data_IF_739698290605
#
_entry.id   IF_739698290605
#
_cell.length_a   1.000
_cell.length_b   1.000
_cell.length_c   1.000
_cell.angle_alpha   90.00
_cell.angle_beta   90.00
_cell.angle_gamma   90.00
#
_symmetry.space_group_name_H-M   'P 1'
#
loop_
_entity.id
_entity.type
_entity.pdbx_description
1 polymer ?
#
# COMPACT_ATOMS: atom_id res chain seq x y z
N UNK A 1 20.93 -16.47 -27.82
CA UNK A 1 21.12 -15.53 -27.15
C UNK A 1 21.05 -16.51 -25.47
N UNK A 2 22.34 -16.43 -24.88
CA UNK A 2 22.59 -16.80 -23.86
C UNK A 2 21.12 -16.69 -22.70
N UNK A 3 20.38 -17.17 -22.18
CA UNK A 3 19.60 -16.88 -21.17
C UNK A 3 20.60 -16.03 -20.18
N UNK A 4 20.12 -14.65 -20.28
CA UNK A 4 20.66 -14.03 -19.12
C UNK A 4 19.73 -14.38 -18.03
N UNK A 5 20.79 -15.14 -16.87
CA UNK A 5 20.04 -15.59 -15.76
C UNK A 5 19.47 -14.13 -14.54
N UNK A 6 18.16 -14.18 -14.80
CA UNK A 6 17.44 -13.29 -14.26
C UNK A 6 17.83 -13.30 -12.79
N UNK A 7 18.13 -12.07 -12.07
CA UNK A 7 18.49 -12.08 -11.12
C UNK A 7 17.49 -12.34 -9.79
N UNK A 8 17.23 -13.54 -9.86
CA UNK A 8 16.15 -13.79 -8.78
C UNK A 8 16.42 -13.80 -7.59
N UNK A 9 15.65 -13.58 -6.56
CA UNK A 9 15.29 -13.54 -4.92
C UNK A 9 14.20 -14.94 -4.66
N UNK A 10 15.08 -16.05 -4.61
CA UNK A 10 14.21 -17.35 -3.45
C UNK A 10 14.58 -16.79 -2.64
N UNK A 11 13.41 -17.46 -1.84
CA UNK A 11 13.18 -17.15 0.03
C UNK A 11 14.50 -17.34 0.44
N UNK A 12 15.12 -16.68 1.93
CA UNK A 12 16.67 -16.96 1.83
C UNK A 12 17.71 -16.73 0.66
N UNK A 13 17.14 -15.98 0.00
CA UNK A 13 18.45 -15.39 -0.87
C UNK A 13 19.14 -13.86 -0.29
N UNK A 14 20.01 -14.25 0.71
CA UNK A 14 20.64 -12.89 1.29
C UNK A 14 21.25 -12.37 -0.29
N UNK A 15 21.16 -11.06 -0.26
CA UNK A 15 21.72 -10.47 -1.72
C UNK A 15 23.20 -10.91 -1.53
N UNK A 16 24.63 -11.26 -2.01
CA UNK A 16 25.69 -11.10 -1.52
C UNK A 16 26.26 -9.65 -1.17
N UNK A 17 25.99 -9.39 -0.25
CA UNK A 17 26.37 -8.12 0.74
C UNK A 17 27.16 -8.50 1.51
N UNK A 18 28.28 -7.89 2.26
CA UNK A 18 29.04 -7.78 2.56
C UNK A 18 28.18 -6.89 4.40
N UNK A 19 27.44 -6.50 4.22
CA UNK A 19 26.36 -6.24 5.18
C UNK A 19 25.37 -7.54 5.94
N UNK A 20 26.07 -7.70 7.34
CA UNK A 20 25.31 -8.56 7.65
C UNK A 20 24.37 -7.91 8.77
N UNK A 21 23.23 -7.80 8.45
CA UNK A 21 21.83 -6.76 9.41
C UNK A 21 21.36 -7.89 10.50
N UNK A 22 21.89 -7.25 11.79
CA UNK A 22 21.99 -7.62 13.29
C UNK A 22 20.60 -6.65 13.59
N UNK A 23 18.98 -7.38 13.86
CA UNK A 23 18.10 -6.37 14.36
C UNK A 23 18.45 -5.95 15.96
N UNK A 24 18.69 -4.92 16.39
CA UNK A 24 19.25 -3.77 17.58
C UNK A 24 18.06 -2.77 17.76
N UNK A 25 17.12 -2.81 18.42
CA UNK A 25 15.93 -1.67 18.96
C UNK A 25 17.22 -0.48 19.28
N UNK A 26 18.10 -0.62 20.33
CA UNK A 26 19.15 0.66 20.63
C UNK A 26 19.76 1.33 19.06
N UNK A 27 20.25 0.73 18.30
CA UNK A 27 20.27 1.03 17.42
C UNK A 27 19.61 1.66 16.05
N UNK A 28 18.16 1.72 16.62
CA UNK A 28 17.53 2.89 15.52
C UNK A 28 17.23 3.87 15.48
N UNK A 29 17.32 4.57 14.09
CA UNK A 29 17.71 6.07 14.39
C UNK A 29 16.77 6.52 14.89
N UNK A 30 15.48 6.29 14.33
CA UNK A 30 13.87 6.70 14.43
C UNK A 30 13.67 6.49 16.19
N UNK A 31 13.25 7.18 16.81
CA UNK A 31 12.86 7.37 17.92
C UNK A 31 11.84 6.06 18.17
N UNK A 32 11.27 5.26 19.74
CA UNK A 32 10.14 4.56 19.32
C UNK A 32 9.04 5.52 20.42
N UNK A 33 8.10 5.97 19.58
CA UNK A 33 6.94 6.68 20.59
C UNK A 33 6.00 6.14 21.03
N UNK A 34 6.13 4.47 21.30
CA UNK A 34 4.85 4.01 21.49
C UNK A 34 4.65 4.58 22.94
N UNK A 35 5.62 4.12 23.75
CA UNK A 35 5.70 4.41 24.90
C UNK A 35 5.38 6.06 25.77
N UNK A 36 5.80 7.06 25.25
CA UNK A 36 5.19 8.57 25.19
C UNK A 36 4.18 8.41 24.93
N UNK A 37 3.36 7.62 23.70
CA UNK A 37 1.41 7.97 23.70
C UNK A 37 0.82 7.72 24.70
N UNK A 38 1.12 6.45 24.97
CA UNK A 38 0.58 5.87 26.49
C UNK A 38 0.81 6.85 27.69
N UNK A 39 2.11 7.35 27.75
CA UNK A 39 2.43 8.39 29.21
C UNK A 39 1.56 9.63 28.48
N UNK A 40 1.23 10.40 27.65
CA UNK A 40 0.67 11.42 26.95
C UNK A 40 -0.91 10.94 27.15
N UNK A 41 -1.38 9.93 26.86
CA UNK A 41 -2.79 9.14 27.54
C UNK A 41 -3.17 9.57 28.48
N UNK A 42 -2.21 8.57 29.35
CA UNK A 42 -1.90 8.76 31.18
C UNK A 42 -2.26 9.91 31.91
N UNK A 43 -1.62 11.64 30.86
CA UNK A 43 -1.86 12.91 31.28
C UNK A 43 -3.27 13.27 30.91
N UNK A 44 -3.91 12.91 30.15
CA UNK A 44 -5.14 13.37 29.95
C UNK A 44 -5.24 14.21 28.62
N UNK A 45 -3.56 14.15 28.01
CA UNK A 45 -3.60 14.66 26.56
C UNK A 45 -4.47 14.64 25.92
N UNK A 46 -4.34 13.32 24.95
CA UNK A 46 -5.56 12.32 24.34
C UNK A 46 -5.98 10.93 24.44
N UNK A 47 -6.76 10.83 23.72
CA UNK A 47 -7.35 9.15 24.14
C UNK A 47 -6.31 8.09 23.62
N UNK A 48 -5.94 6.93 23.85
CA UNK A 48 -5.17 6.36 23.14
C UNK A 48 -6.01 5.11 22.66
N UNK A 49 -6.21 4.77 21.55
CA UNK A 49 -7.20 3.41 20.74
C UNK A 49 -6.08 2.02 20.56
N UNK A 50 -5.87 1.49 21.79
CA UNK A 50 -5.18 -0.02 21.38
C UNK A 50 -5.40 -0.87 19.95
N UNK A 51 -4.12 -1.26 19.61
CA UNK A 51 -4.88 -2.72 18.83
C UNK A 51 -5.70 -3.34 18.67
N UNK A 52 -6.36 -3.81 18.48
CA UNK A 52 -7.73 -4.45 18.33
C UNK A 52 -7.42 -6.32 18.31
N UNK A 53 -7.74 -7.04 18.89
CA UNK A 53 -7.16 -8.50 19.11
C UNK A 53 -8.77 -9.12 18.01
N UNK A 54 -7.59 -9.92 17.26
CA UNK A 54 -6.28 -10.69 17.36
C UNK A 54 -5.64 -9.91 16.17
N UNK A 55 -4.37 -9.67 16.62
CA UNK A 55 -3.36 -9.00 15.98
C UNK A 55 -2.36 -10.07 15.16
N UNK A 56 -0.97 -9.65 14.84
CA UNK A 56 0.04 -9.96 14.01
C UNK A 56 0.99 -9.25 14.83
N UNK A 57 1.94 -10.28 15.19
CA UNK A 57 3.07 -9.41 15.39
C UNK A 57 4.11 -9.83 14.84
N UNK A 58 4.58 -8.69 14.00
CA UNK A 58 5.11 -8.41 12.68
C UNK A 58 6.57 -7.00 13.56
N UNK A 59 8.00 -8.22 13.38
CA UNK A 59 9.19 -7.55 13.43
C UNK A 59 9.82 -6.41 12.42
N UNK A 60 9.83 -5.31 13.02
CA UNK A 60 10.67 -4.04 11.85
C UNK A 60 11.96 -4.44 11.91
N UNK A 61 12.54 -3.52 11.22
CA UNK A 61 13.98 -3.03 10.57
C UNK A 61 14.67 -3.56 12.33
N UNK A 62 14.57 -2.53 13.03
CA UNK A 62 15.62 -2.72 14.45
C UNK A 62 14.90 -3.99 15.44
N UNK A 63 14.12 -4.80 15.06
CA UNK A 63 13.56 -6.09 15.71
C UNK A 63 12.43 -5.60 16.99
N UNK A 64 12.07 -4.12 16.27
CA UNK A 64 10.54 -3.51 17.12
C UNK A 64 9.55 -4.79 17.35
N UNK A 65 8.67 -5.10 18.18
CA UNK A 65 7.23 -5.58 17.71
C UNK A 65 6.38 -4.89 17.56
N UNK A 66 5.79 -5.08 16.32
CA UNK A 66 4.94 -4.09 15.61
C UNK A 66 3.29 -4.62 15.85
N UNK A 67 2.32 -4.41 15.96
CA UNK A 67 0.75 -5.12 16.50
C UNK A 67 0.16 -4.76 14.92
N UNK A 68 -0.19 -5.26 14.17
CA UNK A 68 -1.35 -5.38 13.21
C UNK A 68 -2.65 -6.13 13.48
N UNK A 69 -3.13 -5.47 13.74
CA UNK A 69 -5.16 -6.08 13.67
C UNK A 69 -5.65 -6.88 12.27
N UNK A 70 -5.86 -7.98 12.51
CA UNK A 70 -6.46 -8.63 11.67
C UNK A 70 -7.57 -8.22 11.15
N UNK A 71 -8.83 -7.75 11.89
CA UNK A 71 -9.63 -7.56 11.78
C UNK A 71 -10.15 -5.83 12.54
N UNK A 72 -11.49 -5.87 12.40
CA UNK A 72 -11.98 -4.38 12.91
C UNK A 72 -11.53 -3.16 12.77
N UNK A 73 -11.02 -3.76 11.74
CA UNK A 73 -10.17 -2.27 10.86
C UNK A 73 -10.99 -1.04 10.44
N UNK A 74 -10.71 -0.23 10.25
CA UNK A 74 -11.47 1.06 9.40
C UNK A 74 -10.33 1.70 8.26
N UNK A 75 -11.21 1.30 7.08
CA UNK A 75 -10.44 1.54 5.87
C UNK A 75 -10.21 3.05 5.78
N UNK A 76 -9.25 3.85 5.59
CA UNK A 76 -8.61 5.20 5.71
C UNK A 76 -8.29 5.22 4.09
N UNK A 77 -9.30 5.26 2.72
CA UNK A 77 -9.32 5.06 1.65
C UNK A 77 -7.75 6.98 1.40
N UNK A 78 -7.38 6.48 0.17
CA UNK A 78 -6.27 7.94 -0.49
C UNK A 78 -6.85 8.81 -0.70
N UNK A 79 -6.70 9.93 -1.45
CA UNK A 79 -7.37 11.07 -2.10
C UNK A 79 -8.27 10.44 -3.57
N UNK A 80 -8.00 11.26 -4.52
CA UNK A 80 -8.50 11.08 -5.60
C UNK A 80 -7.83 10.21 -6.20
N UNK A 81 -6.71 9.96 -6.22
CA UNK A 81 -5.88 8.71 -6.75
C UNK A 81 -6.63 7.33 -6.82
N UNK A 82 -6.77 6.95 -5.53
CA UNK A 82 -8.11 5.87 -5.27
C UNK A 82 -9.05 5.85 -6.23
N UNK A 83 -9.24 6.86 -6.88
CA UNK A 83 -10.37 7.48 -8.15
C UNK A 83 -9.67 6.81 -9.60
N UNK A 84 -8.91 7.12 -9.42
CA UNK A 84 -7.91 6.70 -10.67
C UNK A 84 -7.41 5.11 -11.00
N UNK A 85 -7.87 4.34 -9.87
CA UNK A 85 -7.31 2.85 -9.59
C UNK A 85 -8.24 2.60 -8.77
N UNK A 86 -9.52 2.52 -8.50
CA UNK A 86 -10.83 2.31 -7.69
C UNK A 86 -10.18 0.14 -7.49
N UNK A 87 -10.03 -0.44 -8.45
CA UNK A 87 -9.33 -1.58 -7.95
C UNK A 87 -8.87 -2.00 -7.18
N UNK A 88 -7.60 -1.17 -6.54
CA UNK A 88 -6.75 -1.48 -5.12
C UNK A 88 -7.37 -1.35 -4.26
N UNK A 89 -8.52 -0.10 -3.98
CA UNK A 89 -9.26 -0.10 -2.46
C UNK A 89 -10.49 -1.49 -2.81
N UNK A 90 -10.79 -1.79 -3.56
CA UNK A 90 -12.22 -3.06 -3.88
C UNK A 90 -11.23 -4.20 -3.52
N UNK A 91 -10.19 -4.48 -3.58
CA UNK A 91 -9.16 -5.95 -3.45
C UNK A 91 -9.18 -6.03 -1.94
N UNK A 92 -8.71 -5.10 -1.79
CA UNK A 92 -8.62 -5.03 -0.05
C UNK A 92 -9.97 -4.96 0.56
N UNK A 93 -10.81 -4.34 0.06
CA UNK A 93 -12.54 -4.70 0.95
C UNK A 93 -12.78 -6.22 0.76
N UNK A 94 -12.66 -6.48 -0.52
CA UNK A 94 -13.06 -7.82 -1.04
C UNK A 94 -12.32 -8.84 -0.08
N UNK A 95 -10.70 -8.88 0.17
CA UNK A 95 -9.89 -9.67 1.24
C UNK A 95 -10.40 -9.91 2.18
N UNK A 96 -11.10 -8.77 2.86
CA UNK A 96 -11.55 -8.69 4.40
C UNK A 96 -13.12 -9.61 4.42
N UNK A 97 -13.58 -9.56 3.25
CA UNK A 97 -14.65 -10.52 3.49
C UNK A 97 -14.19 -11.53 2.86
N UNK A 98 -13.33 -12.09 2.19
CA UNK A 98 -12.80 -13.21 1.71
C UNK A 98 -12.47 -13.92 2.90
N UNK A 99 -11.87 -12.95 3.31
CA UNK A 99 -10.74 -14.19 5.35
C UNK A 99 -12.36 -14.43 6.13
N UNK A 100 -13.29 -13.31 5.99
CA UNK A 100 -14.41 -13.42 6.89
C UNK A 100 -14.41 -12.58 7.96
N UNK A 101 -13.67 -11.22 7.38
CA UNK A 101 -12.91 -10.60 8.80
C UNK A 101 -13.92 -9.06 8.85
N UNK A 102 -14.57 -8.77 9.96
CA UNK A 102 -15.29 -7.76 10.29
C UNK A 102 -14.27 -6.68 9.31
N UNK A 103 -14.63 -5.52 9.32
CA UNK A 103 -13.77 -4.33 8.91
C UNK A 103 -14.97 -3.20 8.50
N UNK A 104 -14.56 -1.80 8.50
CA UNK A 104 -15.45 -0.66 8.25
C UNK A 104 -15.39 -0.42 6.68
N UNK A 105 -15.91 0.14 6.01
CA UNK A 105 -15.74 0.94 4.83
C UNK A 105 -16.35 2.22 5.17
N UNK A 106 -15.49 3.44 5.27
CA UNK A 106 -16.18 4.87 5.86
C UNK A 106 -16.99 5.75 4.31
N UNK A 107 -17.92 5.99 4.38
CA UNK A 107 -19.05 6.58 3.43
C UNK A 107 -18.45 8.10 3.75
N UNK A 108 -17.66 9.09 4.85
CA UNK A 108 -17.68 10.18 5.24
C UNK A 108 -16.00 10.83 5.65
N UNK A 109 -15.12 10.01 4.76
CA UNK A 109 -13.77 10.48 5.16
C UNK A 109 -13.44 11.46 4.18
N UNK A 110 -12.24 12.27 4.66
CA UNK A 110 -11.63 13.57 4.23
C UNK A 110 -10.44 12.68 3.98
N UNK A 111 -9.86 13.28 3.09
CA UNK A 111 -7.89 13.47 2.71
C UNK A 111 -7.19 13.11 3.53
N UNK A 112 -5.63 12.35 3.22
CA UNK A 112 -5.30 13.35 4.29
C UNK A 112 -4.50 14.19 4.34
N UNK A 113 -4.44 15.17 3.11
CA UNK A 113 -3.60 16.43 2.60
C UNK A 113 -2.27 16.05 2.80
N UNK A 114 -1.75 14.98 2.61
CA UNK A 114 -0.53 14.82 2.85
C UNK A 114 0.22 15.12 1.35
N UNK A 115 -0.56 14.64 0.20
CA UNK A 115 0.18 15.13 -0.81
C UNK A 115 0.10 16.58 -1.41
N UNK A 116 -0.66 17.36 -0.95
CA UNK A 116 -0.67 18.92 -0.76
C UNK A 116 0.35 19.35 0.07
N UNK A 117 0.76 18.74 1.20
CA UNK A 117 1.69 19.17 1.99
C UNK A 117 2.87 18.85 1.14
N UNK A 118 3.42 17.70 0.98
CA UNK A 118 4.84 17.19 0.41
C UNK A 118 5.03 17.78 -1.14
N UNK A 119 3.64 18.26 -1.53
CA UNK A 119 3.87 19.37 -2.83
C UNK A 119 4.09 20.57 -2.70
N UNK A 120 3.88 20.97 -1.37
CA UNK A 120 4.41 22.70 -0.74
C UNK A 120 3.26 23.46 -1.62
N UNK A 121 2.23 22.74 -1.40
CA UNK A 121 0.97 22.95 -1.76
C UNK A 121 -0.01 23.98 -0.56
N UNK A 122 0.16 23.43 0.69
CA UNK A 122 -0.34 23.77 1.86
C UNK A 122 1.25 23.93 3.15
N UNK A 123 1.44 24.52 3.92
CA UNK A 123 1.87 25.06 4.80
C UNK A 123 1.37 25.37 6.12
N UNK A 124 -0.01 25.38 5.97
CA UNK A 124 -0.29 25.62 7.79
C UNK A 124 -0.16 23.72 8.72
N UNK A 125 0.55 23.52 9.43
CA UNK A 125 1.29 22.19 10.05
C UNK A 125 -0.28 22.16 11.16
N UNK A 126 -0.82 22.96 11.66
CA UNK A 126 -1.81 22.50 12.57
C UNK A 126 -2.92 22.02 12.12
N UNK A 127 -3.40 22.91 10.82
CA UNK A 127 -4.51 21.84 10.16
C UNK A 127 -4.53 20.84 9.34
N UNK A 128 -2.75 20.36 9.06
CA UNK A 128 -2.87 19.12 8.29
C UNK A 128 -2.68 18.37 9.68
N UNK A 129 -2.22 18.08 10.92
CA UNK A 129 -2.46 17.88 12.20
C UNK A 129 -3.96 17.24 12.43
N UNK A 130 -4.40 18.73 12.44
CA UNK A 130 -6.47 18.15 12.26
C UNK A 130 -6.71 17.40 11.68
N UNK A 131 -6.18 17.27 10.74
CA UNK A 131 -6.89 16.19 9.10
C UNK A 131 -6.46 14.73 10.09
N UNK A 132 -5.63 14.71 10.17
CA UNK A 132 -4.91 13.25 10.85
C UNK A 132 -5.91 13.01 11.81
N UNK A 133 -6.04 13.88 13.08
CA UNK A 133 -6.61 14.02 14.02
C UNK A 133 -8.11 13.36 13.88
N UNK A 134 -9.18 14.17 13.18
CA UNK A 134 -9.63 14.27 12.55
C UNK A 134 -10.16 12.78 12.07
N UNK A 135 -9.52 12.28 10.98
CA UNK A 135 -9.89 10.82 11.09
C UNK A 135 -9.44 9.56 11.67
N UNK A 136 -8.64 9.54 12.72
CA UNK A 136 -8.66 9.03 14.02
C UNK A 136 -9.34 8.88 14.83
N UNK A 137 -9.94 10.11 15.31
CA UNK A 137 -11.16 10.75 15.10
C UNK A 137 -12.45 10.00 15.30
N UNK A 138 -12.90 10.28 13.96
CA UNK A 138 -13.90 9.07 12.81
C UNK A 138 -13.28 7.76 12.96
N UNK A 139 -12.50 6.99 13.21
CA UNK A 139 -11.95 5.67 13.12
C UNK A 139 -12.37 5.07 14.40
N UNK A 140 -12.10 5.85 15.56
CA UNK A 140 -13.08 5.48 16.89
C UNK A 140 -14.30 5.48 17.19
N UNK A 141 -14.98 6.47 16.70
CA UNK A 141 -16.28 7.05 16.58
C UNK A 141 -17.06 5.92 16.74
N UNK A 142 -16.24 5.35 15.40
CA UNK A 142 -17.08 3.87 14.76
C UNK A 142 -17.16 2.46 15.41
N UNK A 143 -16.13 2.59 16.20
CA UNK A 143 -15.31 1.20 17.03
C UNK A 143 -14.41 0.44 16.07
N UNK A 144 -14.21 0.89 15.28
CA UNK A 144 -13.07 0.06 14.32
C UNK A 144 -11.43 1.17 14.39
N UNK A 145 -10.11 0.40 14.03
CA UNK A 145 -9.30 1.17 13.92
C UNK A 145 -8.55 1.01 12.69
N UNK A 146 -8.17 2.57 12.75
CA UNK A 146 -7.60 2.73 11.51
C UNK A 146 -6.27 2.23 10.55
N UNK A 147 -6.62 1.35 9.50
CA UNK A 147 -5.64 0.87 8.22
C UNK A 147 -5.79 1.81 7.14
N UNK A 148 -4.28 2.38 7.47
CA UNK A 148 -4.12 3.11 6.37
C UNK A 148 -3.70 3.17 4.86
N UNK A 149 -4.69 3.39 3.83
CA UNK A 149 -4.12 3.12 2.51
C UNK A 149 -3.37 3.37 1.43
N UNK A 150 -2.42 4.37 1.93
CA UNK A 150 -1.59 4.96 0.94
C UNK A 150 -0.34 5.35 1.60
N UNK A 151 0.57 4.63 1.41
CA UNK A 151 2.15 5.47 1.28
C UNK A 151 2.51 6.80 1.99
N UNK A 152 1.98 7.66 1.47
CA UNK A 152 1.97 8.56 0.96
C UNK A 152 1.27 9.45 2.49
N UNK A 153 -0.29 8.62 3.14
CA UNK A 153 -0.73 9.08 3.73
C UNK A 153 0.30 8.75 5.24
N UNK A 154 0.55 7.35 4.77
CA UNK A 154 1.51 6.21 6.29
C UNK A 154 2.35 7.43 6.55
N UNK A 155 3.42 7.56 5.90
CA UNK A 155 4.70 8.96 6.05
C UNK A 155 4.04 9.82 7.07
N UNK A 156 3.27 11.05 6.33
CA UNK A 156 2.59 11.60 6.54
C UNK A 156 1.95 11.82 8.36
N UNK A 157 1.34 10.63 8.36
CA UNK A 157 0.71 10.58 9.90
C UNK A 157 1.43 10.02 10.78
N UNK A 158 2.93 9.42 10.20
CA UNK A 158 3.84 8.91 11.29
C UNK A 158 4.21 10.42 11.86
N UNK A 159 4.97 11.69 10.28
CA UNK A 159 5.47 12.41 10.67
C UNK A 159 4.48 13.62 12.13
N UNK A 160 3.07 13.46 11.71
CA UNK A 160 2.24 13.97 12.76
C UNK A 160 2.21 13.24 13.73
N UNK A 161 1.96 12.27 14.24
CA UNK A 161 2.44 11.44 15.27
C UNK A 161 4.02 12.28 16.03
N UNK A 162 5.06 12.33 15.42
CA UNK A 162 6.36 12.38 15.77
C UNK A 162 5.96 14.17 16.46
N UNK A 163 5.47 14.79 15.38
CA UNK A 163 5.37 16.44 16.13
C UNK A 163 4.86 16.57 17.22
N UNK A 164 3.40 15.92 16.94
CA UNK A 164 2.08 16.25 18.30
C UNK A 164 2.76 15.60 19.83
N UNK A 165 3.85 14.62 19.71
CA UNK A 165 4.33 13.88 20.70
C UNK A 165 5.43 14.92 21.13
N UNK A 166 6.42 15.62 20.64
CA UNK A 166 6.89 16.31 20.79
C UNK A 166 6.85 18.14 20.83
N UNK A 167 5.66 18.57 20.39
CA UNK A 167 5.54 20.20 20.15
C UNK A 167 3.85 20.01 20.88
N UNK A 168 3.89 20.74 22.15
CA UNK A 168 2.84 20.85 22.92
C UNK A 168 2.07 21.65 22.85
N UNK A 169 2.62 22.61 21.78
CA UNK A 169 1.82 24.20 21.46
C UNK A 169 1.33 23.71 20.22
N UNK A 170 1.92 22.68 19.26
CA UNK A 170 1.11 22.28 18.39
C UNK A 170 -0.28 21.27 18.30
N UNK A 171 0.08 20.37 19.95
CA UNK A 171 -1.17 19.66 20.33
C UNK A 171 -2.35 20.23 20.71
N UNK A 172 -1.89 21.24 21.66
CA UNK A 172 -2.65 22.15 21.87
C UNK A 172 -3.53 22.81 20.53
N UNK A 173 -3.27 23.47 19.99
CA UNK A 173 -3.66 24.23 18.68
C UNK A 173 -4.71 22.75 18.35
N UNK A 174 -4.14 21.49 17.59
CA UNK A 174 -4.81 20.54 17.35
C UNK A 174 -5.92 20.11 17.74
N UNK A 175 -5.82 20.06 19.25
CA UNK A 175 -6.85 19.19 20.18
C UNK A 175 -7.92 20.57 20.42
N UNK A 176 -7.89 21.93 20.16
CA UNK A 176 -8.50 22.88 20.36
C UNK A 176 -9.69 22.73 18.94
N UNK A 177 -8.97 22.47 17.65
CA UNK A 177 -9.59 22.21 16.31
C UNK A 177 -10.72 21.40 16.27
N UNK A 178 -9.94 20.02 17.27
CA UNK A 178 -10.78 18.89 17.21
C UNK A 178 -12.30 18.97 18.22
N UNK A 179 -11.77 19.80 19.05
CA UNK A 179 -12.99 19.79 20.27
C UNK A 179 -13.85 20.71 19.70
N UNK A 180 -13.44 22.03 19.26
CA UNK A 180 -14.74 22.41 18.36
C UNK A 180 -15.06 22.08 16.82
N UNK A 181 -14.63 20.66 16.81
CA UNK A 181 -15.43 19.36 15.69
C UNK A 181 -16.15 19.03 16.11
N UNK A 182 -16.43 19.21 17.97
CA UNK A 182 -17.04 18.17 18.95
C UNK A 182 -16.62 16.16 18.77
N UNK A 183 -15.55 16.73 18.50
CA UNK A 183 -14.70 15.02 18.81
C UNK A 183 -13.82 14.49 19.34
N UNK A 184 -14.09 13.40 19.74
CA UNK A 184 -12.49 12.78 20.79
C UNK A 184 -11.48 13.10 20.27
N UNK A 185 -10.28 13.37 21.28
CA UNK A 185 -9.10 13.90 20.73
C UNK A 185 -8.36 12.65 20.51
N UNK A 186 -7.93 11.82 19.78
CA UNK A 186 -7.23 10.24 19.68
C UNK A 186 -6.19 10.00 19.04
N UNK A 187 -5.27 9.75 19.29
CA UNK A 187 -4.21 8.65 19.26
C UNK A 187 -4.07 7.21 19.19
N UNK A 188 -3.89 6.88 17.81
CA UNK A 188 -3.89 4.83 17.78
C UNK A 188 -2.47 4.38 18.03
N UNK A 189 -2.70 3.64 18.78
CA UNK A 189 -1.41 3.01 20.13
C UNK A 189 -0.38 2.89 18.63
N UNK A 190 -1.03 2.37 17.47
CA UNK A 190 0.42 2.08 16.25
C UNK A 190 -0.30 1.85 14.66
N UNK A 191 0.46 2.92 13.95
CA UNK A 191 -0.14 3.21 12.71
C UNK A 191 0.20 1.86 11.27
N UNK A 192 -0.71 1.47 11.10
CA UNK A 192 -0.55 0.36 10.15
C UNK A 192 -1.23 0.70 8.60
N UNK A 193 0.12 0.53 8.11
CA UNK A 193 -0.21 0.30 6.61
C UNK A 193 -0.82 -1.06 6.26
N UNK A 194 -1.72 -0.61 4.74
CA UNK A 194 -2.27 -2.02 4.51
C UNK A 194 -1.35 -3.05 3.75
N UNK A 195 -0.50 -3.25 3.57
CA UNK A 195 1.00 -3.65 3.08
C UNK A 195 1.12 -4.63 3.98
N UNK A 196 1.21 -4.17 5.61
CA UNK A 196 1.24 -4.49 6.50
C UNK A 196 0.55 -5.28 6.74
N UNK A 197 -0.85 -5.14 6.39
CA UNK A 197 -2.03 -6.38 6.97
C UNK A 197 -1.97 -7.01 5.62
N UNK A 198 -1.69 -6.81 4.70
CA UNK A 198 -1.21 -7.61 3.85
C UNK A 198 -0.10 -8.61 3.97
N UNK A 199 0.80 -8.14 4.60
CA UNK A 199 2.05 -9.06 5.14
C UNK A 199 1.37 -10.08 6.21
N UNK A 200 0.43 -9.49 6.97
CA UNK A 200 0.07 -10.64 8.60
C UNK A 200 -0.36 -11.67 7.99
N UNK A 201 -1.90 -11.49 6.88
CA UNK A 201 -2.65 -12.28 6.46
C UNK A 201 -2.29 -13.24 5.24
N UNK A 202 -0.89 -12.93 4.70
CA UNK A 202 -0.34 -13.99 3.53
C UNK A 202 -0.66 -14.92 3.97
N UNK A 203 0.08 -15.72 4.77
CA UNK A 203 0.24 -17.12 5.62
C UNK A 203 -1.29 -17.71 4.89
N UNK A 204 -2.70 -16.74 5.40
CA UNK A 204 -4.11 -17.29 4.90
C UNK A 204 -4.22 -17.10 3.76
N UNK A 205 -3.45 -16.28 2.73
CA UNK A 205 -4.08 -15.91 1.82
C UNK A 205 -3.10 -17.85 0.99
N UNK A 206 -2.18 -18.10 0.88
CA UNK A 206 -1.37 -18.87 0.39
C UNK A 206 -2.27 -20.10 0.73
N UNK A 207 -3.33 -20.50 1.43
CA UNK A 207 -3.73 -21.83 1.87
C UNK A 207 -4.94 -21.78 0.78
N UNK A 208 -5.20 -20.37 0.09
CA UNK A 208 -6.46 -20.24 -0.67
C UNK A 208 -5.72 -19.96 -2.11
N UNK A 209 -4.59 -20.02 -2.61
CA UNK A 209 -4.27 -19.73 -3.53
C UNK A 209 -4.68 -20.66 -4.86
N UNK A 210 -5.87 -20.20 -5.47
CA UNK A 210 -6.54 -21.21 -6.74
C UNK A 210 -5.72 -21.41 -7.86
N UNK A 211 -4.79 -20.27 -7.91
CA UNK A 211 -3.76 -20.35 -9.68
C UNK A 211 -2.66 -20.47 -9.07
N UNK A 212 -1.57 -20.99 -10.16
CA UNK A 212 -0.16 -21.53 -9.88
C UNK A 212 0.59 -20.22 -10.32
N UNK A 213 1.00 -19.65 -9.32
CA UNK A 213 2.13 -18.54 -9.70
C UNK A 213 3.15 -19.32 -9.98
N UNK A 214 3.58 -19.87 -10.20
CA UNK A 214 5.23 -20.46 -9.97
C UNK A 214 6.00 -19.85 -11.25
N UNK A 215 5.35 -19.24 -12.15
CA UNK A 215 5.89 -18.80 -13.23
C UNK A 215 5.75 -17.62 -13.43
N UNK A 216 5.21 -16.61 -12.47
CA UNK A 216 5.11 -15.30 -12.10
C UNK A 216 6.27 -14.95 -11.71
N UNK A 217 6.84 -13.52 -12.60
CA UNK A 217 8.08 -13.23 -12.43
C UNK A 217 7.73 -11.54 -11.78
N UNK A 218 7.76 -10.84 -10.69
CA UNK A 218 7.22 -9.86 -10.29
C UNK A 218 8.46 -9.24 -10.01
N UNK A 219 8.38 -7.64 -10.28
CA UNK A 219 9.56 -6.69 -9.51
C UNK A 219 8.45 -5.94 -8.26
N UNK A 220 9.32 -5.89 -7.20
CA UNK A 220 8.75 -4.73 -6.33
C UNK A 220 8.98 -3.50 -6.53
N UNK A 221 7.99 -2.54 -5.99
CA UNK A 221 8.38 -1.21 -6.07
C UNK A 221 7.75 -0.59 -5.05
N UNK A 222 8.36 -0.78 -3.62
CA UNK A 222 8.38 -0.26 -2.42
C UNK A 222 8.27 1.63 -2.32
N UNK A 223 7.24 2.04 -1.83
CA UNK A 223 6.65 3.71 -1.93
C UNK A 223 7.67 4.03 -0.64
N UNK A 224 8.11 4.91 -1.41
CA UNK A 224 9.54 5.44 -0.35
C UNK A 224 8.64 6.47 0.86
N UNK A 225 7.20 6.55 1.32
CA UNK A 225 7.03 7.07 2.21
C UNK A 225 6.56 6.04 3.33
N UNK A 226 6.39 4.63 3.24
CA UNK A 226 6.15 3.71 3.53
C UNK A 226 7.63 3.38 4.80
N UNK A 227 8.75 3.52 3.95
CA UNK A 227 10.11 2.43 4.60
C UNK A 227 11.42 3.84 4.56
N UNK A 228 11.06 5.13 4.17
CA UNK A 228 12.56 5.62 3.72
C UNK A 228 12.43 7.42 4.95
N UNK A 229 10.82 7.53 5.54
CA UNK A 229 10.57 8.37 6.32
C UNK A 229 10.48 7.92 7.92
N UNK A 230 10.21 6.96 8.03
CA UNK A 230 9.93 6.16 9.42
C UNK A 230 10.92 4.95 9.27
N UNK A 231 12.29 4.44 8.90
CA UNK A 231 12.91 3.14 8.57
C UNK A 231 12.51 2.50 9.70
N UNK A 232 12.51 3.08 10.55
CA UNK A 232 12.42 1.84 12.28
C UNK A 232 11.55 1.43 12.18
N UNK A 233 10.44 1.62 11.71
CA UNK A 233 8.78 1.28 11.86
C UNK A 233 8.33 0.36 10.49
N UNK A 234 9.04 0.40 9.39
CA UNK A 234 9.32 -0.61 8.78
C UNK A 234 9.07 -1.91 8.61
N UNK A 235 8.37 -3.50 7.94
CA UNK A 235 8.54 -4.34 8.18
C UNK A 235 9.84 -5.24 7.71
N UNK A 236 10.14 -5.40 7.97
CA UNK A 236 12.21 -6.20 7.66
C UNK A 236 11.65 -7.69 7.86
N UNK A 237 12.19 -8.63 7.28
CA UNK A 237 12.61 -9.90 7.13
C UNK A 237 13.67 -10.29 6.90
N UNK A 238 14.48 -11.30 8.29
CA UNK A 238 15.82 -11.52 7.59
C UNK A 238 15.55 -12.97 6.57
N UNK A 239 14.88 -13.47 6.11
CA UNK A 239 14.64 -14.17 5.29
C UNK A 239 14.59 -13.58 3.86
N UNK A 240 14.11 -12.38 3.99
CA UNK A 240 13.60 -11.28 2.47
C UNK A 240 14.89 -10.73 2.46
N UNK A 241 15.73 -10.56 1.51
CA UNK A 241 16.84 -9.33 1.37
C UNK A 241 18.14 -9.85 2.27
N UNK A 242 17.67 -10.37 2.95
CA UNK A 242 18.70 -10.62 4.03
C UNK A 242 18.04 -9.75 5.61
N UNK A 243 17.50 -9.29 5.50
CA UNK A 243 16.91 -7.57 5.99
C UNK A 243 17.11 -6.60 5.85
N UNK A 244 17.78 -6.57 4.18
CA UNK A 244 18.29 -4.95 3.91
C UNK A 244 17.31 -4.12 3.54
N UNK A 245 16.51 -4.96 3.04
CA UNK A 245 15.04 -4.17 2.14
C UNK A 245 13.60 -4.52 2.98
N UNK A 246 12.71 -3.75 2.71
CA UNK A 246 11.13 -3.86 3.07
C UNK A 246 10.73 -5.49 2.80
N UNK A 247 10.04 -6.10 3.96
CA UNK A 247 9.43 -6.94 3.55
C UNK A 247 8.29 -7.14 2.90
N UNK A 248 7.42 -6.28 3.18
CA UNK A 248 5.93 -5.89 3.23
C UNK A 248 5.34 -6.42 2.02
N UNK A 249 5.62 -6.03 1.16
CA UNK A 249 5.20 -6.39 -0.28
C UNK A 249 6.23 -7.88 -0.46
N UNK A 250 6.85 -8.02 -1.18
CA UNK A 250 8.08 -9.25 -1.45
C UNK A 250 7.79 -10.60 -0.60
N UNK A 251 7.40 -10.62 0.47
CA UNK A 251 7.03 -11.78 1.41
C UNK A 251 5.49 -12.38 0.98
N UNK A 252 4.35 -11.25 0.60
CA UNK A 252 3.11 -11.43 0.21
C UNK A 252 3.23 -12.43 -1.24
N UNK A 253 3.98 -11.64 -2.44
CA UNK A 253 4.68 -11.94 -3.57
C UNK A 253 5.20 -13.69 -3.29
N UNK A 254 6.17 -13.53 -2.94
CA UNK A 254 6.58 -15.24 -2.55
C UNK A 254 5.69 -15.69 -2.22
N UNK A 255 4.90 -15.57 -0.79
CA UNK A 255 4.23 -16.57 0.21
C UNK A 255 2.90 -17.56 -0.90
N UNK A 256 2.41 -16.54 -2.23
CA UNK A 256 1.69 -16.50 -3.21
C UNK A 256 2.35 -17.63 -4.03
N UNK A 257 3.30 -17.61 -4.18
CA UNK A 257 4.09 -18.56 -4.77
C UNK A 257 4.80 -17.78 -6.15
N UNK A 258 4.63 -17.09 -6.08
CA UNK A 258 5.29 -16.00 -7.57
C UNK A 258 7.16 -15.88 -7.07
N UNK A 259 7.48 -15.41 -8.39
CA UNK A 259 9.13 -15.52 -8.31
C UNK A 259 9.19 -13.44 -8.30
N UNK A 260 9.81 -12.68 -7.05
CA UNK A 260 10.99 -11.79 -7.11
C UNK A 260 11.67 -11.84 -7.65
N UNK A 261 11.70 -10.81 -8.61
CA UNK A 261 12.94 -10.12 -9.38
C UNK A 261 14.12 -9.10 -8.94
N UNK A 262 15.20 -9.43 -8.99
CA UNK A 262 15.90 -7.84 -8.23
C UNK A 262 15.93 -6.85 -9.93
N UNK A 263 16.34 -5.29 -9.05
CA UNK A 263 16.63 -4.69 -10.45
C UNK A 263 17.89 -3.38 -9.63
N UNK A 264 18.16 -2.66 -10.58
CA UNK A 264 19.34 -1.89 -9.61
C UNK A 264 18.76 -0.44 -9.53
N UNK A 265 17.83 0.02 -9.63
CA UNK A 265 17.19 1.27 -9.31
C UNK A 265 15.81 0.83 -8.29
N UNK A 266 15.93 -0.44 -7.59
CA UNK A 266 15.32 -0.62 -6.42
C UNK A 266 14.78 0.41 -5.37
N UNK A 267 15.78 1.09 -4.86
CA UNK A 267 15.88 2.37 -4.29
C UNK A 267 15.14 3.65 -4.72
N UNK A 268 15.22 3.44 -6.22
CA UNK A 268 14.76 4.95 -6.63
C UNK A 268 12.82 5.04 -6.78
N UNK A 269 12.96 6.42 -6.73
CA UNK A 269 11.31 6.66 -6.41
C UNK A 269 10.63 6.69 -7.83
N UNK A 270 9.50 6.52 -7.70
CA UNK A 270 8.58 6.15 -9.42
C UNK A 270 8.53 7.40 -9.73
N UNK A 271 8.87 8.67 -9.35
CA UNK A 271 9.14 9.70 -10.11
C UNK A 271 7.79 10.69 -9.95
N UNK A 272 6.87 10.51 -8.97
CA UNK A 272 5.68 11.11 -8.54
C UNK A 272 5.87 12.34 -8.23
N UNK A 273 7.29 12.47 -7.13
CA UNK A 273 7.76 13.51 -6.93
C UNK A 273 6.80 14.95 -6.29
N UNK A 274 5.63 14.41 -5.57
CA UNK A 274 4.36 15.62 -5.61
C UNK A 274 4.70 16.81 -5.68
N UNK A 275 5.66 17.83 -5.55
CA UNK A 275 5.45 18.78 -6.61
C UNK A 275 5.36 18.46 -7.90
N UNK A 276 6.79 17.45 -8.37
CA UNK A 276 6.95 17.37 -9.73
C UNK A 276 5.75 17.03 -10.61
N UNK A 277 4.92 16.13 -10.96
CA UNK A 277 3.85 15.68 -11.19
C UNK A 277 2.65 16.86 -11.30
N UNK A 278 2.81 18.05 -10.36
CA UNK A 278 2.15 19.21 -10.61
C UNK A 278 3.19 20.57 -11.47
N UNK A 279 4.02 20.75 -11.16
CA UNK A 279 4.93 21.27 -12.33
C UNK A 279 5.66 21.01 -13.28
N UNK A 280 6.04 19.66 -13.38
CA UNK A 280 6.90 19.45 -14.02
C UNK A 280 6.77 17.74 -14.46
N UNK A 281 5.38 17.67 -15.35
CA UNK A 281 4.87 16.31 -15.55
C UNK A 281 5.93 15.28 -16.32
N UNK A 282 6.90 16.10 -17.54
CA UNK A 282 7.46 15.42 -18.14
C UNK A 282 8.86 14.71 -17.58
N UNK A 283 9.06 15.63 -16.13
CA UNK A 283 10.09 14.58 -15.78
C UNK A 283 9.90 14.11 -14.59
N UNK A 284 8.01 13.75 -13.93
CA UNK A 284 7.42 12.77 -13.72
C UNK A 284 7.45 11.23 -14.45
N UNK A 285 6.81 11.67 -15.67
CA UNK A 285 6.31 10.69 -16.66
C UNK A 285 8.20 9.47 -17.38
N UNK A 286 9.03 10.37 -17.56
CA UNK A 286 10.44 10.20 -18.18
C UNK A 286 11.30 9.35 -17.31
N UNK A 287 11.05 10.04 -15.62
CA UNK A 287 11.74 9.17 -14.32
C UNK A 287 10.71 7.72 -14.13
N UNK A 288 9.47 7.74 -13.69
CA UNK A 288 8.75 6.62 -13.95
C UNK A 288 9.22 5.62 -15.34
N UNK A 289 9.26 6.22 -16.14
CA UNK A 289 9.44 5.31 -17.20
C UNK A 289 10.87 4.68 -17.37
N UNK A 290 11.84 5.46 -17.90
CA UNK A 290 13.47 5.25 -17.96
C UNK A 290 13.89 4.86 -17.19
N UNK A 291 13.67 5.46 -15.66
CA UNK A 291 14.34 4.97 -14.66
C UNK A 291 13.86 3.96 -13.71
N UNK A 292 12.74 3.56 -14.16
CA UNK A 292 12.00 2.51 -13.20
C UNK A 292 11.70 1.52 -14.22
N UNK A 293 10.52 2.01 -15.55
CA UNK A 293 10.31 0.74 -15.91
C UNK A 293 11.10 0.11 -16.86
N UNK A 294 11.91 0.49 -17.17
CA UNK A 294 12.74 0.38 -18.60
C UNK A 294 14.28 -0.51 -18.15
N UNK A 295 14.08 0.02 -17.22
CA UNK A 295 15.27 -0.65 -15.97
C UNK A 295 14.44 -2.03 -15.68
N UNK A 296 13.63 -1.73 -14.97
CA UNK A 296 12.87 -3.01 -14.86
C UNK A 296 12.62 -4.31 -15.89
N UNK A 297 12.44 -3.79 -17.03
CA UNK A 297 12.37 -4.66 -18.13
C UNK A 297 13.52 -5.15 -19.02
N UNK A 298 14.67 -4.22 -18.47
CA UNK A 298 15.72 -4.69 -19.25
C UNK A 298 16.63 -5.75 -18.24
N UNK A 299 16.45 -5.34 -16.92
CA UNK A 299 16.92 -6.42 -15.82
C UNK A 299 16.39 -7.51 -15.48
N UNK A 300 15.01 -7.01 -15.48
CA UNK A 300 13.87 -8.59 -14.85
C UNK A 300 13.29 -9.16 -15.65
N UNK A 301 12.37 -8.21 -16.84
CA UNK A 301 12.06 -8.45 -17.52
C UNK A 301 10.51 -9.10 -16.73
N UNK A 302 10.28 -8.48 -15.89
CA UNK A 302 8.73 -9.19 -14.86
C UNK A 302 7.25 -8.82 -15.93
N UNK A 303 6.89 -9.86 -15.25
CA UNK A 303 5.46 -9.91 -16.06
C UNK A 303 4.39 -8.57 -15.23
N UNK A 304 4.88 -8.56 -14.21
CA UNK A 304 3.68 -7.28 -13.63
C UNK A 304 5.11 -7.00 -12.55
N UNK A 305 4.79 -5.76 -12.05
CA UNK A 305 5.25 -4.71 -11.25
C UNK A 305 4.13 -4.36 -10.15
N UNK A 306 4.79 -4.75 -8.99
CA UNK A 306 3.98 -4.32 -8.13
C UNK A 306 4.43 -3.21 -6.77
N UNK A 307 3.32 -2.67 -6.28
CA UNK A 307 3.53 -1.75 -5.50
C UNK A 307 2.41 -1.47 -3.81
N UNK A 308 2.69 -0.49 -3.67
CA UNK A 308 1.44 0.02 -2.52
C UNK A 308 1.27 0.94 -2.12
N UNK A 309 1.59 1.82 -2.64
CA UNK A 309 1.29 3.14 -2.65
C UNK A 309 0.33 3.54 -4.21
N UNK A 310 -1.02 4.33 -4.21
CA UNK A 310 -1.70 4.80 -5.00
C UNK A 310 -0.97 5.57 -6.02
N UNK A 311 -0.02 6.76 -5.54
CA UNK A 311 0.68 7.54 -6.16
C UNK A 311 1.78 6.83 -6.93
N UNK A 312 2.33 5.78 -6.50
CA UNK A 312 3.31 4.58 -6.96
C UNK A 312 2.64 4.05 -8.34
N UNK A 313 1.42 2.93 -7.75
CA UNK A 313 0.71 2.60 -9.49
C UNK A 313 0.47 3.56 -9.96
N UNK A 314 -0.37 4.71 -9.94
CA UNK A 314 -1.05 5.79 -11.15
C UNK A 314 0.33 6.26 -11.70
N UNK A 315 1.44 6.63 -10.86
CA UNK A 315 2.36 7.44 -11.74
C UNK A 315 3.10 6.31 -12.82
N UNK A 316 3.87 4.94 -12.11
CA UNK A 316 4.31 3.83 -12.78
C UNK A 316 3.27 3.21 -13.93
N UNK A 317 1.70 3.20 -13.82
CA UNK A 317 1.02 2.08 -14.74
C UNK A 317 1.35 4.04 -15.91
N UNK A 318 0.47 4.83 -15.34
CA UNK A 318 -0.33 5.86 -16.24
C UNK A 318 0.77 6.16 -17.53
N UNK A 319 1.92 6.73 -16.43
CA UNK A 319 2.97 7.35 -17.47
C UNK A 319 3.90 6.31 -18.62
N UNK A 320 3.49 4.99 -18.64
CA UNK A 320 3.72 4.59 -19.88
C UNK A 320 3.00 4.60 -21.21
N UNK A 321 2.16 5.09 -21.09
CA UNK A 321 1.06 5.27 -22.10
C UNK A 321 1.98 6.30 -23.31
N UNK A 322 2.26 7.36 -22.55
CA UNK A 322 2.99 8.67 -23.23
C UNK A 322 4.37 7.71 -23.71
N UNK A 323 5.12 7.10 -23.22
CA UNK A 323 6.03 6.80 -23.30
C UNK A 323 6.01 4.96 -24.72
N UNK A 324 5.09 4.62 -24.27
CA UNK A 324 4.85 4.02 -25.47
C UNK A 324 4.27 4.20 -27.20
N UNK A 325 4.01 5.26 -26.94
CA UNK A 325 3.69 6.26 -28.11
C UNK A 325 4.97 6.43 -28.78
N UNK A 326 6.24 6.30 -28.05
CA UNK A 326 7.40 6.86 -28.59
C UNK A 326 8.27 5.59 -29.09
N UNK A 327 7.96 4.20 -29.01
CA UNK A 327 8.33 3.31 -29.26
C UNK A 327 9.45 2.61 -28.09
N UNK A 328 8.96 3.07 -26.63
CA UNK A 328 10.27 2.57 -25.56
C UNK A 328 10.09 1.57 -25.29
N UNK A 329 10.70 0.80 -24.85
CA UNK A 329 10.64 -0.82 -24.21
C UNK A 329 9.83 -0.74 -22.73
N UNK A 330 8.61 -0.35 -22.79
CA UNK A 330 7.35 -0.13 -21.72
C UNK A 330 6.27 -0.99 -21.85
N UNK A 331 5.29 -1.17 -20.80
CA UNK A 331 4.65 -2.03 -21.20
C UNK A 331 4.12 -3.36 -20.41
N UNK A 332 4.79 -3.05 -18.83
CA UNK A 332 4.98 -4.00 -17.98
C UNK A 332 3.56 -3.57 -17.10
N UNK A 333 2.36 -4.27 -16.80
CA UNK A 333 1.45 -4.21 -15.83
C UNK A 333 1.77 -4.06 -14.73
N UNK A 334 1.78 -2.86 -13.83
CA UNK A 334 1.93 -2.34 -12.83
C UNK A 334 0.56 -2.18 -11.50
N UNK A 335 0.57 -3.16 -10.59
CA UNK A 335 -0.67 -2.87 -9.86
C UNK A 335 -0.63 -2.64 -7.95
N UNK A 336 -1.20 -2.86 -7.24
CA UNK A 336 -1.39 -2.83 -5.89
C UNK A 336 -0.78 -4.37 -5.75
N UNK A 337 0.27 -5.05 -4.69
CA UNK A 337 0.14 -5.94 -4.60
C UNK A 337 -1.13 -6.74 -3.79
N UNK A 338 -2.45 -5.56 -3.54
CA UNK A 338 -3.79 -5.85 -3.27
C UNK A 338 -4.32 -6.56 -4.05
N UNK A 339 -3.98 -6.15 -5.82
CA UNK A 339 -4.85 -6.47 -6.61
C UNK A 339 -4.19 -8.23 -6.77
N UNK A 340 -3.20 -8.07 -7.22
CA UNK A 340 -2.55 -9.40 -7.57
C UNK A 340 -2.47 -10.62 -6.61
N UNK A 341 -2.65 -10.20 -5.16
CA UNK A 341 -3.05 -11.34 -4.37
C UNK A 341 -4.73 -11.39 -4.14
N UNK A 342 -5.29 -10.35 -4.37
CA UNK A 342 -7.09 -11.19 -4.51
C UNK A 342 -7.08 -11.81 -5.81
N UNK A 343 -6.30 -11.53 -6.93
CA UNK A 343 -6.43 -12.27 -8.48
C UNK A 343 -6.09 -13.70 -7.78
N UNK A 344 -5.05 -13.72 -7.12
CA UNK A 344 -3.97 -14.88 -7.04
C UNK A 344 -5.28 -15.69 -6.30
N UNK A 345 -6.36 -15.76 -5.48
CA UNK A 345 -7.05 -16.34 -4.70
C UNK A 345 -8.67 -16.58 -5.71
N UNK A 346 -8.49 -16.19 -6.73
CA UNK A 346 -9.98 -16.15 -7.20
C UNK A 346 -10.97 -14.83 -7.32
N UNK A 347 -10.52 -13.73 -7.24
CA UNK A 347 -11.03 -12.53 -7.09
C UNK A 347 -11.44 -12.35 -9.02
N UNK A 348 -12.55 -12.05 -8.89
CA UNK A 348 -12.86 -11.49 -10.21
C UNK A 348 -12.06 -10.29 -10.81
N UNK A 349 -11.31 -10.28 -12.13
CA UNK A 349 -10.30 -9.62 -12.57
C UNK A 349 -11.28 -7.51 -12.99
N UNK A 350 -12.22 -8.35 -13.33
CA UNK A 350 -13.00 -7.00 -13.90
C UNK A 350 -14.14 -6.17 -12.33
N UNK A 351 -14.45 -7.11 -11.93
CA UNK A 351 -15.74 -6.92 -10.68
C UNK A 351 -14.64 -6.50 -9.35
N UNK A 352 -14.08 -7.15 -9.48
CA UNK A 352 -12.95 -7.09 -7.93
C UNK A 352 -11.73 -6.12 -8.05
N UNK A 353 -10.76 -6.87 -9.03
CA UNK A 353 -9.42 -6.22 -9.20
C UNK A 353 -9.66 -4.79 -10.16
N UNK A 354 -10.78 -4.34 -10.72
CA UNK A 354 -11.10 -3.86 -11.90
C UNK A 354 -9.47 -2.92 -12.63
N UNK A 355 -9.25 -4.36 -13.19
CA UNK A 355 -8.07 -4.21 -14.18
C UNK A 355 -8.24 -3.08 -15.42
N UNK A 356 -9.35 -2.74 -15.70
CA UNK A 356 -9.99 -1.99 -16.89
C UNK A 356 -9.41 -0.66 -16.64
N UNK A 357 -9.47 -0.15 -15.50
CA UNK A 357 -9.01 1.33 -15.28
C UNK A 357 -7.51 1.01 -15.03
N UNK A 358 -6.86 0.56 -15.78
CA UNK A 358 -5.21 0.25 -15.59
C UNK A 358 -4.88 0.82 -17.29
N UNK A 359 -3.90 1.44 -17.81
CA UNK A 359 -3.64 1.74 -18.82
C UNK A 359 -2.30 0.79 -19.48
N UNK A 360 -2.09 0.06 -18.64
CA UNK A 360 -0.68 -1.23 -19.60
C UNK A 360 -1.63 -2.28 -19.61
N UNK A 361 -1.09 -2.96 -20.40
CA UNK A 361 -1.60 -4.83 -20.89
C UNK A 361 -1.66 -5.67 -20.11
N UNK A 362 -2.33 -5.61 -19.19
CA UNK A 362 -2.36 -6.86 -17.91
C UNK A 362 -2.77 -8.31 -18.67
N UNK A 363 -3.33 -8.45 -20.03
CA UNK A 363 -3.76 -9.36 -20.00
C UNK A 363 -3.18 -11.25 -20.40
N UNK A 364 -1.23 -10.69 -20.55
CA UNK A 364 -0.77 -11.69 -20.61
C UNK A 364 -0.40 -12.22 -19.27
N UNK A 365 -0.35 -11.47 -18.02
CA UNK A 365 -0.41 -11.76 -16.81
C UNK A 365 -1.50 -12.84 -16.40
N UNK A 366 -2.83 -12.42 -16.64
CA UNK A 366 -4.32 -13.03 -16.38
C UNK A 366 -3.62 -14.78 -17.33
N UNK A 367 -3.44 -14.20 -18.27
CA UNK A 367 -3.53 -15.97 -19.25
C UNK A 367 -2.36 -16.53 -18.31
N UNK A 368 -0.86 -15.91 -18.09
CA UNK A 368 -0.17 -16.74 -17.49
C UNK A 368 -0.26 -17.13 -16.13
N UNK A 369 -0.85 -16.58 -15.15
CA UNK A 369 -2.24 -17.09 -14.00
C UNK A 369 -3.16 -18.28 -14.39
N UNK A 370 -3.89 -18.66 -15.93
CA UNK A 370 -4.74 -19.43 -15.59
C UNK A 370 -5.89 -18.61 -15.86
N UNK A 371 -5.74 -17.45 -16.18
CA UNK A 371 -7.33 -16.68 -15.83
C UNK A 371 -7.31 -16.15 -17.23
N UNK A 372 -8.63 -16.34 -17.96
CA UNK A 372 -8.92 -16.15 -19.28
C UNK A 372 -9.51 -14.27 -19.28
N UNK A 373 -8.71 -13.99 -19.93
CA UNK A 373 -9.21 -12.12 -19.70
C UNK A 373 -10.78 -12.05 -20.75
N UNK A 374 -10.70 -12.77 -21.81
CA UNK A 374 -11.82 -12.81 -22.82
C UNK A 374 -13.19 -13.09 -22.45
N UNK A 375 -13.34 -14.46 -21.23
CA UNK A 375 -14.24 -14.78 -20.83
C UNK A 375 -14.76 -13.91 -19.40
N UNK A 376 -13.68 -13.22 -19.17
CA UNK A 376 -14.10 -12.73 -17.58
C UNK A 376 -14.40 -11.34 -17.97
N UNK A 377 -14.07 -10.19 -19.39
CA UNK A 377 -14.52 -9.55 -19.69
C UNK A 377 -16.40 -9.68 -20.24
N UNK A 378 -16.40 -10.68 -20.80
CA UNK A 378 -17.76 -11.13 -21.66
C UNK A 378 -19.08 -11.49 -20.35
N UNK A 379 -18.53 -11.80 -19.35
CA UNK A 379 -19.08 -11.67 -17.83
C UNK A 379 -19.28 -10.47 -17.04
N UNK A 380 -18.21 -9.69 -17.33
CA UNK A 380 -18.73 -8.06 -16.63
C UNK A 380 -19.67 -7.54 -17.73
N UNK A 381 -19.58 -7.33 -19.06
CA UNK A 381 -20.53 -7.23 -19.78
C UNK A 381 -21.60 -7.51 -19.79
N UNK A 382 -21.92 -8.47 -19.17
CA UNK A 382 -23.01 -9.02 -19.29
C UNK A 382 -24.11 -8.54 -17.80
N UNK A 383 -23.03 -8.46 -16.68
CA UNK A 383 -23.21 -7.29 -15.45
C UNK A 383 -23.64 -5.79 -15.84
N UNK A 384 -22.92 -4.98 -16.81
CA UNK A 384 -23.63 -3.82 -16.84
C UNK A 384 -24.69 -3.85 -17.76
N UNK A 385 -25.00 -4.78 -19.21
CA UNK A 385 -26.51 -5.24 -19.55
C UNK A 385 -27.79 -4.97 -18.82
N UNK A 386 -26.92 -5.87 -17.49
CA UNK A 386 -28.13 -5.92 -16.32
C UNK A 386 -28.60 -4.82 -15.90
N UNK A 387 -27.28 -3.84 -15.08
CA UNK A 387 -27.80 -2.32 -15.23
C UNK A 387 -27.99 -1.69 -15.83
N UNK A 388 -27.84 -1.45 -17.35
CA UNK A 388 -28.62 -0.73 -17.93
C UNK A 388 -30.24 -0.80 -18.49
N UNK A 389 -30.30 -2.31 -18.40
CA UNK A 389 -31.95 -2.36 -18.42
C UNK A 389 -32.69 -2.61 -16.77
N UNK A 390 -31.83 -2.25 -15.74
CA UNK A 390 -32.48 -1.67 -14.68
C UNK A 390 -32.85 -3.13 -13.62
N UNK A 391 -32.02 -4.29 -14.53
CA UNK A 391 -33.16 -5.35 -13.38
C UNK A 391 -31.88 -6.00 -12.36
N UNK A 392 -30.77 -4.96 -12.34
CA UNK A 392 -29.26 -5.09 -11.63
C UNK A 392 -29.49 -3.17 -11.15
N UNK A 393 -28.99 -2.19 -10.32
CA UNK A 393 -29.00 -1.10 -9.90
C UNK A 393 -27.60 -0.90 -9.77
N UNK A 394 -26.71 -1.83 -8.69
CA UNK A 394 -25.57 -1.75 -8.88
C UNK A 394 -24.79 -2.85 -8.83
N UNK A 395 -23.31 -3.37 -8.80
CA UNK A 395 -22.65 -4.66 -8.29
C UNK A 395 -22.25 -4.64 -7.12
N UNK A 396 -23.22 -5.43 -6.52
CA UNK A 396 -22.86 -5.89 -4.91
C UNK A 396 -21.45 -6.54 -4.42
N UNK A 397 -21.19 -7.21 -2.94
CA UNK A 397 -20.26 -7.84 -2.67
C UNK A 397 -20.94 -9.49 -3.06
N UNK A 398 -21.82 -9.43 -2.62
CA UNK A 398 -22.46 -11.22 -2.76
C UNK A 398 -22.65 -11.12 -4.70
N UNK A 399 -22.36 -10.62 -5.10
CA UNK A 399 -22.35 -10.80 -6.32
C UNK A 399 -20.74 -11.57 -7.16
N UNK A 400 -19.84 -11.04 -6.12
CA UNK A 400 -18.49 -11.41 -6.25
C UNK A 400 -17.62 -11.76 -5.54
N UNK A 401 -18.03 -12.62 -4.46
CA UNK A 401 -17.57 -12.88 -3.50
C UNK A 401 -17.31 -14.47 -3.80
#
# INVERSE_FOLDING_TARGET
MSEMELPMMPRGTTPETARTFTPDPDQAPDEDLREAIWELGREGEWIVQPVPEPYYEARTKYGRIKKIPFQKTWHHKSCGQCGHIPGYSTSIFWLNRFLGYDYFDPRDQTSCTAWNYYASATSNQAAQAAVAMRNFSAAYETGYYPLIHCGTSFGHYKEVRHELVHNHELRRQVKAVIEKLGRPFVMPEELVHYSEWMYAIRDQLKERVVHDLSRITATVHPACHYYKLQSGDAIYDAEIYGGQRTAAVTAVVQELGAKVADYSTWYDCCGFGFRHILVQRDFTRSFATMRKIEVMKEEANPDVVLTHDTGCVTSLDKSQFATQAHGRNVGVPVMSESQFAALAVGAHPYRVAQLHWHSTDYRPLLQKMGIDPEKAWAEFQEDLAQIEQGSMEFLTWESVL
#
